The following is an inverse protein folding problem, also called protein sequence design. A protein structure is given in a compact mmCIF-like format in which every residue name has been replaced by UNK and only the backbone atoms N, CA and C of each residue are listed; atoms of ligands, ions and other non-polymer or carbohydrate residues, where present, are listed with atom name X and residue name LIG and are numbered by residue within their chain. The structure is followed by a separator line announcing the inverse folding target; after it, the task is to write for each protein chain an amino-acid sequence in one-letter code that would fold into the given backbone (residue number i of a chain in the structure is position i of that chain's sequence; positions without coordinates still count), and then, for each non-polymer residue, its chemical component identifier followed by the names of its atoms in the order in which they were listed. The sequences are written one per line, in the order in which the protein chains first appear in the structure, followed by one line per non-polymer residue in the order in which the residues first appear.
data_IF_114206634080
#
_entry.id   IF_114206634080
#
_cell.length_a   1.000
_cell.length_b   1.000
_cell.length_c   1.000
_cell.angle_alpha   90.00
_cell.angle_beta   90.00
_cell.angle_gamma   90.00
#
_symmetry.space_group_name_H-M   'P 1'
#
loop_
_entity.id
_entity.type
_entity.pdbx_description
1 polymer ?
#
# COMPACT_ATOMS: atom_id res chain seq x y z
N UNK A 1 -13.60 11.37 1.30
CA UNK A 1 -14.56 12.42 0.60
C UNK A 1 -15.36 11.25 -0.61
N UNK A 2 -14.81 10.69 -1.19
CA UNK A 2 -15.13 10.18 -2.79
C UNK A 2 -16.22 8.90 -2.20
N UNK A 3 -16.04 7.87 -1.24
CA UNK A 3 -17.09 7.11 -0.77
C UNK A 3 -18.46 7.46 0.10
N UNK A 4 -17.56 8.72 0.97
CA UNK A 4 -18.81 8.96 1.67
C UNK A 4 -20.04 9.81 0.72
N UNK A 5 -19.33 10.38 -0.23
CA UNK A 5 -19.91 10.70 -1.44
C UNK A 5 -20.90 9.91 -2.47
N UNK A 6 -20.20 8.42 -2.57
CA UNK A 6 -21.13 7.94 -2.95
C UNK A 6 -22.36 7.11 -2.28
N UNK A 7 -22.18 6.67 -0.47
CA UNK A 7 -22.93 7.06 0.68
C UNK A 7 -24.38 8.15 0.35
N UNK A 8 -23.55 9.66 0.18
CA UNK A 8 -25.02 10.36 0.41
C UNK A 8 -25.81 10.16 -0.93
N UNK A 9 -24.97 9.65 -2.49
CA UNK A 9 -25.67 9.41 -3.56
C UNK A 9 -26.74 8.32 -3.04
N UNK A 10 -26.44 7.36 -2.42
CA UNK A 10 -27.27 6.31 -2.12
C UNK A 10 -28.60 6.36 -1.38
N UNK A 11 -28.25 7.50 -0.19
CA UNK A 11 -29.22 8.09 0.74
C UNK A 11 -30.05 8.74 -0.23
N UNK A 12 -29.81 9.93 -1.33
CA UNK A 12 -30.39 10.98 -1.77
C UNK A 12 -31.37 10.10 -2.84
N UNK A 13 -31.01 9.10 -3.13
CA UNK A 13 -31.44 7.89 -4.63
C UNK A 13 -32.39 7.41 -3.66
N UNK A 14 -32.70 7.14 -2.59
CA UNK A 14 -33.60 6.03 -1.17
C UNK A 14 -33.07 4.69 -1.48
N UNK A 15 -32.00 4.20 -1.79
CA UNK A 15 -30.83 2.83 -2.00
C UNK A 15 -30.78 2.33 -1.01
N UNK A 16 -31.66 1.95 -0.41
CA UNK A 16 -31.07 1.16 1.58
C UNK A 16 -30.34 0.55 1.11
N UNK A 17 -28.65 0.75 1.21
CA UNK A 17 -27.51 0.53 0.96
C UNK A 17 -26.22 1.00 2.18
N UNK A 18 -25.84 0.27 2.66
CA UNK A 18 -24.83 1.25 3.06
C UNK A 18 -23.62 0.87 3.03
N UNK A 19 -22.59 1.44 2.62
CA UNK A 19 -20.91 1.17 2.34
C UNK A 19 -19.98 0.93 3.98
N UNK A 20 -19.95 -0.09 3.54
CA UNK A 20 -18.82 -0.75 4.58
C UNK A 20 -17.42 -0.79 4.19
N UNK A 21 -16.47 -0.26 4.81
CA UNK A 21 -14.90 -0.39 4.60
C UNK A 21 -14.14 -1.35 5.94
N UNK A 22 -14.27 -2.06 6.27
CA UNK A 22 -13.48 -2.81 6.93
C UNK A 22 -11.88 -2.06 7.03
N UNK A 23 -11.54 -1.80 5.98
CA UNK A 23 -9.53 -1.76 5.96
C UNK A 23 -9.52 -0.56 5.36
N UNK A 24 -10.58 0.18 6.01
CA UNK A 24 -10.12 1.95 5.64
C UNK A 24 -9.25 2.45 6.28
N UNK A 25 -8.77 1.83 7.53
CA UNK A 25 -8.02 2.50 8.70
C UNK A 25 -6.45 1.23 8.43
N UNK A 26 -6.37 0.63 7.69
CA UNK A 26 -5.55 -0.32 8.03
C UNK A 26 -4.29 -0.40 6.79
N UNK A 27 -3.03 -0.64 6.85
CA UNK A 27 -2.17 -0.86 6.01
C UNK A 27 -2.20 -2.02 5.53
N UNK A 28 -1.58 -2.04 4.23
CA UNK A 28 -1.72 -3.81 3.52
C UNK A 28 -0.70 -4.83 4.42
N UNK A 29 -0.29 -4.53 5.26
CA UNK A 29 0.27 -5.54 5.85
C UNK A 29 -0.98 -5.95 7.59
N UNK A 30 -1.75 -5.14 8.24
CA UNK A 30 -2.69 -5.05 8.74
C UNK A 30 -4.11 -5.39 8.19
N UNK A 31 -3.97 -4.96 6.95
CA UNK A 31 -5.23 -6.29 5.95
C UNK A 31 -4.62 -7.79 6.15
N UNK A 32 -3.33 -8.20 5.50
CA UNK A 32 -3.04 -9.46 5.60
C UNK A 32 -3.25 -10.23 6.84
N UNK A 33 -2.89 -9.53 7.67
CA UNK A 33 -2.92 -9.67 9.45
C UNK A 33 -4.48 -9.95 9.83
N UNK A 34 -5.04 -9.25 9.65
CA UNK A 34 -6.32 -9.43 9.96
C UNK A 34 -7.54 -9.88 9.09
N UNK A 35 -7.12 -10.11 8.18
CA UNK A 35 -8.17 -11.26 7.24
C UNK A 35 -8.71 -12.79 7.86
N UNK A 36 -9.84 -12.13 8.14
CA UNK A 36 -10.97 -13.25 8.80
C UNK A 36 -10.46 -14.33 8.62
N UNK A 37 -10.38 -15.04 7.23
CA UNK A 37 -10.16 -16.39 6.50
C UNK A 37 -8.69 -16.06 6.03
N UNK A 38 -8.24 -16.68 7.00
CA UNK A 38 -6.72 -16.88 6.53
C UNK A 38 -6.59 -18.16 5.94
N UNK A 39 -7.32 -19.02 6.18
CA UNK A 39 -7.18 -20.12 4.97
C UNK A 39 -7.27 -19.99 3.24
N UNK A 40 -8.56 -19.38 3.04
CA UNK A 40 -8.62 -18.34 1.92
C UNK A 40 -7.78 -17.92 1.14
N UNK A 41 -7.17 -16.45 2.34
CA UNK A 41 -6.37 -15.76 1.92
C UNK A 41 -4.72 -15.88 1.12
N UNK A 42 -4.61 -17.46 2.12
CA UNK A 42 -3.19 -18.29 1.40
C UNK A 42 -3.90 -19.04 0.46
N UNK A 43 -4.39 -19.25 0.09
CA UNK A 43 -4.85 -19.96 -1.40
C UNK A 43 -5.07 -19.03 -2.66
N UNK A 44 -5.38 -18.15 -1.88
CA UNK A 44 -5.61 -17.30 -3.29
C UNK A 44 -4.41 -16.16 -3.31
N UNK A 45 -3.65 -15.56 -2.48
CA UNK A 45 -2.74 -14.26 -2.26
C UNK A 45 -1.69 -14.07 -3.55
N UNK A 46 -1.44 -15.25 -4.02
CA UNK A 46 -0.84 -16.04 -5.02
C UNK A 46 -0.90 -15.38 -6.37
N UNK A 47 -2.55 -15.71 -6.34
CA UNK A 47 -3.19 -15.15 -8.01
C UNK A 47 -3.63 -13.92 -7.98
N UNK A 48 -3.35 -13.06 -6.78
CA UNK A 48 -3.86 -11.62 -7.05
C UNK A 48 -2.31 -11.10 -7.72
N UNK A 49 -2.87 -9.65 -7.82
CA UNK A 49 -2.08 -8.82 -8.67
C UNK A 49 -2.21 -7.38 -8.02
N UNK A 50 -0.73 -6.86 -7.46
CA UNK A 50 -1.12 -5.64 -7.42
C UNK A 50 0.23 -4.61 -8.27
N UNK A 51 0.37 -5.23 -8.82
CA UNK A 51 1.68 -4.36 -9.90
C UNK A 51 0.98 -3.32 -10.94
N UNK A 52 1.28 -2.11 -11.29
CA UNK A 52 0.82 -1.24 -11.69
C UNK A 52 1.28 -1.68 -13.53
N UNK A 53 2.63 -2.59 -13.68
CA UNK A 53 2.81 -2.80 -14.92
C UNK A 53 2.47 -4.37 -15.21
N UNK A 54 1.02 -4.56 -14.80
CA UNK A 54 0.77 -6.35 -14.93
C UNK A 54 0.49 -6.37 -16.24
N UNK A 55 -0.35 -5.57 -16.82
CA UNK A 55 -1.07 -6.29 -18.08
C UNK A 55 0.16 -5.81 -18.89
N UNK A 56 1.42 -5.21 -18.96
CA UNK A 56 2.02 -4.86 -19.97
C UNK A 56 2.72 -6.61 -20.28
N UNK A 57 3.12 -7.50 -19.20
CA UNK A 57 4.51 -8.19 -19.22
C UNK A 57 3.77 -9.44 -18.15
N UNK A 58 2.60 -9.55 -18.21
CA UNK A 58 1.76 -10.94 -17.59
C UNK A 58 2.53 -11.49 -16.16
N UNK A 59 3.03 -10.65 -15.39
CA UNK A 59 3.95 -10.73 -14.55
C UNK A 59 4.20 -9.37 -13.30
N UNK A 60 4.21 -9.88 -12.52
CA UNK A 60 4.96 -8.74 -10.92
C UNK A 60 6.17 -8.48 -10.83
N UNK A 61 6.16 -6.97 -11.85
CA UNK A 61 7.69 -6.51 -11.61
C UNK A 61 8.41 -6.55 -10.69
N UNK A 62 7.73 -6.52 -9.24
CA UNK A 62 8.55 -6.67 -7.64
C UNK A 62 9.23 -5.33 -7.75
N UNK A 63 8.90 -4.19 -8.25
CA UNK A 63 9.82 -2.64 -8.11
C UNK A 63 8.64 -1.82 -7.97
N UNK A 64 7.72 -1.62 -8.75
CA UNK A 64 6.71 -0.48 -8.02
C UNK A 64 6.10 -0.09 -7.63
N UNK A 65 5.74 0.93 -7.18
CA UNK A 65 5.28 1.27 -5.29
C UNK A 65 4.33 0.28 -5.45
N UNK A 66 3.05 -0.17 -5.81
CA UNK A 66 2.25 -1.00 -5.51
C UNK A 66 3.08 -2.77 -5.04
N UNK A 67 4.04 -3.14 -6.23
CA UNK A 67 4.91 -4.32 -5.32
C UNK A 67 5.19 -4.36 -4.12
N UNK A 68 6.23 -3.16 -4.20
CA UNK A 68 7.13 -2.78 -2.88
C UNK A 68 5.97 -2.93 -1.18
N UNK A 69 4.92 -2.33 -1.53
CA UNK A 69 3.76 -2.04 -0.47
C UNK A 69 3.69 -3.61 -0.06
N UNK A 70 3.56 -4.32 -1.32
CA UNK A 70 2.76 -5.86 -1.07
C UNK A 70 4.27 -6.99 -0.49
N UNK A 71 5.51 -6.37 -0.98
CA UNK A 71 6.50 -7.33 -0.72
C UNK A 71 6.82 -7.22 0.61
N UNK A 72 6.63 -5.63 1.27
CA UNK A 72 6.58 -5.39 2.92
C UNK A 72 5.07 -6.00 3.91
N UNK A 73 4.53 -6.00 3.30
CA UNK A 73 3.03 -6.47 3.92
C UNK A 73 3.29 -7.66 3.96
N UNK A 74 3.76 -8.50 2.82
CA UNK A 74 3.98 -10.13 3.10
C UNK A 74 5.45 -10.75 3.94
N UNK A 75 6.31 -10.05 4.10
CA UNK A 75 7.39 -9.72 5.45
C UNK A 75 6.47 -10.11 6.36
N UNK A 76 5.75 -9.12 6.75
CA UNK A 76 5.18 -8.14 8.38
C UNK A 76 4.29 -10.11 8.30
N UNK A 77 3.70 -10.52 7.35
CA UNK A 77 2.83 -12.00 8.01
C UNK A 77 3.75 -13.11 7.56
N UNK A 78 5.15 -13.23 7.18
CA UNK A 78 5.77 -14.34 6.57
C UNK A 78 5.20 -15.24 5.77
N UNK A 79 4.88 -14.38 4.38
CA UNK A 79 4.11 -15.11 3.32
C UNK A 79 5.33 -14.63 2.13
N UNK A 80 5.51 -16.16 2.00
CA UNK A 80 6.66 -16.21 0.65
C UNK A 80 5.86 -16.65 -0.44
N UNK A 81 6.10 -15.37 -1.31
CA UNK A 81 5.60 -15.47 -2.99
C UNK A 81 6.12 -16.61 -3.94
N UNK A 82 5.60 -17.60 -4.19
CA UNK A 82 5.78 -18.68 -4.75
C UNK A 82 6.47 -18.00 -6.13
N UNK A 83 5.97 -17.21 -6.74
CA UNK A 83 5.72 -16.97 -8.11
C UNK A 83 7.08 -15.85 -7.98
N UNK A 84 8.39 -15.75 -8.60
CA UNK A 84 9.62 -14.93 -9.24
C UNK A 84 9.17 -13.31 -9.47
N UNK A 85 9.23 -12.73 -8.29
CA UNK A 85 9.12 -11.14 -9.55
C UNK A 85 9.86 -10.70 -10.60
N UNK A 86 9.89 -10.08 -12.11
CA UNK A 86 10.68 -9.47 -12.97
C UNK A 86 11.40 -9.11 -12.48
N UNK A 87 11.79 -8.29 -11.08
CA UNK A 87 12.77 -7.84 -10.64
C UNK A 87 12.92 -8.15 -8.70
N UNK A 88 13.76 -9.13 -9.14
CA UNK A 88 13.63 -9.83 -7.66
C UNK A 88 14.79 -9.33 -7.01
N UNK A 89 15.92 -8.94 -7.26
CA UNK A 89 17.22 -8.78 -6.37
C UNK A 89 16.55 -6.92 -6.39
N UNK A 90 16.15 -5.68 -5.37
CA UNK A 90 15.90 -4.54 -5.49
C UNK A 90 16.90 -3.92 -5.31
N UNK A 91 18.73 -4.46 -4.97
CA UNK A 91 19.66 -3.99 -5.23
C UNK A 91 20.24 -3.78 -6.56
N UNK A 92 20.52 -4.63 -7.40
CA UNK A 92 20.41 -4.55 -8.52
C UNK A 92 19.17 -3.33 -9.31
N UNK A 93 17.76 -3.26 -9.03
CA UNK A 93 17.11 -2.67 -9.05
C UNK A 93 17.71 -1.18 -9.12
N UNK A 94 18.27 -0.60 -8.26
CA UNK A 94 18.79 0.94 -7.30
C UNK A 94 19.72 1.41 -8.36
N UNK A 95 20.75 0.20 -9.33
CA UNK A 95 21.33 0.34 -9.91
C UNK A 95 21.09 0.93 -11.45
N UNK A 96 19.84 -0.10 -11.73
CA UNK A 96 19.99 0.38 -12.89
C UNK A 96 18.88 1.49 -13.35
N UNK A 97 19.28 2.61 -13.33
CA UNK A 97 18.53 4.29 -13.80
C UNK A 97 17.58 4.21 -14.91
N UNK A 98 16.98 3.12 -15.63
CA UNK A 98 15.64 3.56 -16.18
C UNK A 98 14.85 2.63 -15.49
N UNK A 99 15.10 1.77 -14.24
CA UNK A 99 14.03 1.30 -13.81
C UNK A 99 13.61 1.55 -12.09
N UNK A 100 14.89 2.00 -11.38
CA UNK A 100 14.75 2.48 -10.17
C UNK A 100 13.88 3.80 -9.49
N UNK A 101 13.27 4.69 -10.32
CA UNK A 101 12.40 5.78 -9.56
C UNK A 101 11.58 5.38 -8.78
N UNK A 102 10.68 3.96 -8.82
CA UNK A 102 9.92 3.73 -7.89
C UNK A 102 10.11 3.61 -6.37
N UNK A 103 11.29 2.63 -6.68
CA UNK A 103 12.46 2.53 -5.62
C UNK A 103 12.85 3.60 -4.64
N UNK A 104 13.35 4.73 -5.34
CA UNK A 104 13.56 5.97 -5.17
C UNK A 104 12.83 7.00 -4.30
N UNK A 105 11.48 7.05 -4.91
CA UNK A 105 10.55 7.65 -4.39
C UNK A 105 10.28 7.29 -2.83
N UNK A 106 10.16 5.62 -2.99
CA UNK A 106 9.53 5.42 -2.08
C UNK A 106 10.98 5.14 -0.81
N UNK A 107 12.15 5.32 -1.39
CA UNK A 107 13.17 6.07 -0.10
C UNK A 107 13.68 6.94 0.07
N UNK A 108 12.82 7.88 -0.48
CA UNK A 108 13.23 9.64 -0.13
C UNK A 108 11.67 9.99 0.06
N UNK A 109 10.73 9.33 -0.01
CA UNK A 109 9.49 9.62 0.99
C UNK A 109 9.76 8.84 2.42
N UNK A 110 10.08 7.74 2.56
CA UNK A 110 10.85 7.54 4.02
C UNK A 110 11.69 8.35 4.91
N UNK A 111 12.71 8.90 3.85
CA UNK A 111 13.43 10.02 4.75
C UNK A 111 12.97 11.27 4.68
N UNK A 112 11.92 11.53 4.06
CA UNK A 112 11.64 12.52 4.37
C UNK A 112 9.97 13.17 5.11
N UNK A 113 9.66 11.95 5.29
CA UNK A 113 8.59 11.61 6.16
C UNK A 113 8.85 12.28 7.52
N UNK A 114 7.43 13.40 8.03
CA UNK A 114 7.10 14.08 8.83
C UNK A 114 5.98 14.51 9.36
N UNK A 115 5.25 14.89 10.09
CA UNK A 115 3.85 15.20 10.55
C UNK A 115 3.80 16.56 9.44
N UNK A 116 4.25 17.60 9.18
CA UNK A 116 3.70 18.33 8.48
C UNK A 116 3.88 17.81 6.83
N UNK A 117 5.04 17.15 6.10
CA UNK A 117 5.14 16.37 4.84
C UNK A 117 3.65 15.43 4.87
N UNK A 118 3.37 14.53 5.55
CA UNK A 118 2.08 13.70 5.63
C UNK A 118 0.83 14.46 5.57
N UNK A 119 0.69 15.72 6.27
CA UNK A 119 -0.52 16.08 5.89
C UNK A 119 -0.63 16.98 4.39
N UNK A 120 0.19 17.26 3.86
CA UNK A 120 0.40 17.70 2.59
C UNK A 120 0.01 16.69 1.18
N UNK A 121 0.59 15.50 1.64
CA UNK A 121 0.86 14.53 0.86
C UNK A 121 -0.74 13.92 1.03
N UNK A 122 -1.51 13.93 2.36
CA UNK A 122 -2.74 13.30 2.08
C UNK A 122 -3.78 14.50 1.33
N UNK A 123 -3.63 15.66 1.43
CA UNK A 123 -3.89 16.78 0.87
C UNK A 123 -4.15 16.86 -1.16
N UNK A 124 -2.76 16.57 -1.17
CA UNK A 124 -2.75 16.29 -2.55
C UNK A 124 -3.37 14.96 -3.14
N UNK A 125 -4.28 13.71 -2.27
CA UNK A 125 -4.28 13.15 -2.46
C UNK A 125 -6.48 13.31 -2.99
N UNK A 126 -6.49 14.79 -2.42
CA UNK A 126 -7.95 15.48 -2.46
C UNK A 126 -8.41 15.78 -0.87
N UNK A 127 -9.72 16.16 -0.69
CA UNK A 127 -10.16 17.13 0.23
C UNK A 127 -10.41 15.62 1.29
N UNK A 128 -9.51 16.06 2.85
CA UNK A 128 -10.11 15.62 3.86
C UNK A 128 -10.87 15.78 4.45
N UNK A 129 -11.64 14.92 5.28
CA UNK A 129 -12.94 15.02 6.36
C UNK A 129 -12.36 16.72 7.16
N UNK A 130 -13.53 17.48 7.99
CA UNK A 130 -13.62 18.33 8.59
C UNK A 130 -13.07 17.82 10.07
N UNK A 131 -13.37 16.49 10.11
CA UNK A 131 -13.72 15.91 11.21
C UNK A 131 -11.93 15.74 11.40
N UNK A 132 -11.25 16.14 12.57
CA UNK A 132 -9.80 15.56 13.37
C UNK A 132 -9.86 14.38 13.71
N UNK A 133 -10.34 13.43 14.30
CA UNK A 133 -10.02 12.43 14.60
C UNK A 133 -9.75 11.41 13.39
N UNK A 134 -10.52 11.72 12.18
CA UNK A 134 -10.71 11.24 10.43
C UNK A 134 -9.28 11.23 10.32
N UNK A 135 -8.80 12.56 10.17
CA UNK A 135 -7.25 12.95 9.69
C UNK A 135 -5.90 12.22 10.35
N UNK A 136 -6.19 12.63 11.77
CA UNK A 136 -5.42 11.39 12.86
C UNK A 136 -5.30 10.07 12.01
N UNK A 137 -6.53 9.29 11.92
CA UNK A 137 -6.45 7.98 11.37
C UNK A 137 -5.60 7.91 10.16
N UNK A 138 -6.31 8.81 9.18
CA UNK A 138 -5.52 8.95 7.54
C UNK A 138 -3.75 9.40 7.97
N UNK A 139 -3.31 10.00 8.75
CA UNK A 139 -2.52 9.66 9.10
C UNK A 139 -1.51 8.97 9.51
N UNK A 140 -1.64 7.87 10.48
CA UNK A 140 -1.37 6.95 10.85
C UNK A 140 -1.05 5.70 9.96
N UNK A 141 -2.25 5.59 9.37
CA UNK A 141 -2.23 4.63 8.07
C UNK A 141 -0.81 5.21 7.42
N UNK A 142 -0.81 5.97 6.76
CA UNK A 142 0.28 6.79 6.26
C UNK A 142 1.69 5.91 6.46
N UNK A 143 2.18 6.83 7.71
CA UNK A 143 2.68 6.56 8.42
C UNK A 143 3.30 4.86 8.61
N UNK A 144 2.41 4.17 9.31
CA UNK A 144 2.07 3.00 8.84
C UNK A 144 2.81 2.29 7.69
N UNK A 145 1.78 2.70 7.00
CA UNK A 145 2.63 1.76 5.52
C UNK A 145 3.74 2.18 5.30
N UNK A 146 4.00 3.73 5.14
CA UNK A 146 5.87 4.15 4.95
C UNK A 146 6.74 3.04 6.23
N UNK A 147 5.98 2.75 7.54
CA UNK A 147 7.13 2.37 8.31
C UNK A 147 7.24 0.66 7.46
N UNK A 148 5.95 -0.12 7.02
CA UNK A 148 6.20 -1.30 6.84
C UNK A 148 6.78 -1.72 5.47
N UNK A 149 7.09 -0.80 4.85
CA UNK A 149 8.24 -0.60 3.35
C UNK A 149 9.92 0.08 4.06
N UNK A 150 9.59 0.50 5.38
CA UNK A 150 11.23 1.09 5.64
C UNK A 150 11.93 -0.21 6.52
N UNK A 151 10.91 -0.77 7.30
CA UNK A 151 11.20 -2.69 7.92
C UNK A 151 11.46 -3.21 6.11
N UNK A 152 10.79 -3.52 5.80
CA UNK A 152 11.13 -4.52 4.27
C UNK A 152 12.32 -4.26 3.82
N UNK A 153 12.79 -2.80 3.58
CA UNK A 153 14.11 -2.02 2.92
C UNK A 153 15.42 -2.44 3.34
N UNK A 154 15.05 -1.75 5.18
CA UNK A 154 16.09 -2.75 6.02
C UNK A 154 16.44 -3.97 6.19
N UNK A 155 15.24 -4.69 6.05
CA UNK A 155 15.82 -6.32 5.91
C UNK A 155 16.77 -6.54 4.46
N UNK A 156 16.08 -6.21 3.25
CA UNK A 156 16.56 -6.18 2.16
C UNK A 156 18.43 -5.43 1.67
N UNK A 157 18.88 -4.48 3.12
CA UNK A 157 19.91 -4.16 2.88
C UNK A 157 19.90 -2.87 1.94
N UNK A 158 18.77 -2.24 2.02
CA UNK A 158 18.99 -1.01 1.03
C UNK A 158 19.41 0.33 1.59
N UNK A 159 18.68 0.37 2.86
CA UNK A 159 18.77 1.87 3.64
C UNK A 159 19.01 1.08 4.93
N UNK A 160 19.43 2.30 6.03
CA UNK A 160 19.80 2.05 7.32
C UNK A 160 18.75 2.05 8.21
#
# INVERSE_FOLDING_TARGET
YYVQSMQSLFEATKINVTLINPYQFKTKGEMLKECADQKTLREVVQKTVSCSNWKRKGKQCGRCVPCLIRRAAFALVGFCETDVYLYENLATVLKDKKNRDDLLALISAINRVSDRTVISWLLDSGPLSSNRQLRDEYKKIFINGLNEVKTYLKAEGLIE
#
